data_IF_488679806422
#
_entry.id   IF_488679806422
#
_cell.length_a   1.000
_cell.length_b   1.000
_cell.length_c   1.000
_cell.angle_alpha   90.00
_cell.angle_beta   90.00
_cell.angle_gamma   90.00
#
_symmetry.space_group_name_H-M   'P 1'
#
loop_
_entity.id
_entity.type
_entity.pdbx_description
1 polymer ?
#
# COMPACT_ATOMS: atom_id res chain seq x y z
N UNK A 1 2.02 5.06 6.15
CA UNK A 1 2.22 5.91 6.09
C UNK A 1 3.42 6.83 5.75
N UNK A 2 4.52 6.50 6.26
CA UNK A 2 6.21 7.32 6.22
C UNK A 2 7.15 6.39 5.10
N UNK A 3 6.46 5.41 4.47
CA UNK A 3 7.37 4.49 3.73
C UNK A 3 7.74 5.25 2.23
N UNK A 4 6.68 5.82 1.86
CA UNK A 4 7.29 6.46 0.45
C UNK A 4 8.08 7.95 0.56
N UNK A 5 7.41 8.40 1.47
CA UNK A 5 8.32 9.89 2.36
C UNK A 5 10.28 8.96 2.46
N UNK A 6 10.39 8.30 3.62
CA UNK A 6 11.27 7.52 3.47
C UNK A 6 12.21 7.30 2.00
N UNK A 7 11.48 6.26 1.38
CA UNK A 7 11.79 5.76 0.06
C UNK A 7 12.64 6.73 -0.41
N UNK A 8 11.92 7.97 -0.92
CA UNK A 8 12.07 9.32 -1.69
C UNK A 8 13.37 10.11 -0.92
N UNK A 9 13.57 9.95 0.45
CA UNK A 9 14.80 10.41 1.06
C UNK A 9 15.56 9.74 0.81
N UNK A 10 15.51 8.21 1.35
CA UNK A 10 16.89 7.42 0.64
C UNK A 10 17.08 7.41 -0.62
N UNK A 11 16.62 7.40 -1.57
CA UNK A 11 16.95 8.06 -3.13
C UNK A 11 17.20 9.00 -3.27
N UNK A 12 17.10 10.20 -2.56
CA UNK A 12 17.31 11.30 -3.02
C UNK A 12 19.05 11.65 -2.02
N UNK A 13 19.68 11.11 -1.44
CA UNK A 13 20.48 10.38 -0.70
C UNK A 13 21.54 9.61 -1.72
N UNK A 14 20.75 8.53 -2.05
CA UNK A 14 22.17 7.72 -2.57
C UNK A 14 22.33 8.18 -4.41
N UNK A 15 21.03 9.14 -4.78
CA UNK A 15 21.44 10.15 -5.80
C UNK A 15 22.25 10.77 -6.36
N UNK A 16 22.29 11.80 -5.19
CA UNK A 16 22.90 13.68 -4.88
C UNK A 16 23.94 13.26 -3.82
N UNK A 17 24.05 12.39 -2.89
CA UNK A 17 25.32 13.00 -2.02
C UNK A 17 26.84 13.33 -2.53
N UNK A 18 27.49 13.91 -2.62
CA UNK A 18 28.79 13.88 -3.37
C UNK A 18 30.09 13.76 -2.34
N UNK A 19 29.52 13.22 -0.98
CA UNK A 19 30.43 12.86 0.26
C UNK A 19 31.26 11.65 -0.32
N UNK A 20 31.71 11.22 1.07
CA UNK A 20 32.86 10.03 1.09
C UNK A 20 31.38 8.80 1.03
N UNK A 21 31.54 8.51 0.01
CA UNK A 21 30.26 7.06 -0.76
C UNK A 21 31.24 5.74 -0.13
N UNK A 22 32.64 5.77 -0.10
CA UNK A 22 33.59 4.52 0.06
C UNK A 22 33.81 3.92 1.97
N UNK A 23 32.54 5.44 2.85
CA UNK A 23 32.71 5.12 4.64
C UNK A 23 31.78 3.73 4.41
N UNK A 24 32.00 3.29 5.85
CA UNK A 24 31.26 2.33 6.27
C UNK A 24 29.61 2.35 6.62
N UNK A 25 29.32 3.79 6.98
CA UNK A 25 28.33 4.19 6.98
C UNK A 25 27.29 4.53 5.85
N UNK A 26 28.17 4.79 4.59
CA UNK A 26 27.29 4.94 3.56
C UNK A 26 26.98 3.86 2.63
N UNK A 27 28.00 2.97 3.36
CA UNK A 27 27.66 1.62 2.28
C UNK A 27 26.88 0.91 3.42
N UNK A 28 26.61 0.83 4.55
CA UNK A 28 25.51 0.07 5.38
C UNK A 28 24.29 0.93 5.16
N UNK A 29 24.14 2.37 4.43
CA UNK A 29 23.08 3.15 3.99
C UNK A 29 22.46 2.84 2.55
N UNK A 30 23.52 1.95 1.86
CA UNK A 30 23.39 1.64 0.86
C UNK A 30 22.72 0.45 0.78
N UNK A 31 22.91 -0.63 1.49
CA UNK A 31 21.95 -1.88 1.95
C UNK A 31 20.80 -2.27 2.74
N UNK A 32 20.93 -0.90 3.34
CA UNK A 32 19.38 -0.24 3.78
C UNK A 32 18.05 -0.06 3.06
N UNK A 33 18.36 1.08 1.89
CA UNK A 33 17.97 1.48 0.79
C UNK A 33 17.57 0.05 -0.09
N UNK A 34 19.08 -0.75 -0.34
CA UNK A 34 18.45 -1.97 -1.11
C UNK A 34 16.83 -2.92 -0.57
N UNK A 35 17.15 -2.79 1.03
CA UNK A 35 16.27 -3.95 1.78
C UNK A 35 14.43 -3.13 1.42
N UNK A 36 14.73 -1.89 1.43
CA UNK A 36 13.41 -0.78 1.69
C UNK A 36 13.17 -1.13 0.11
N UNK A 37 13.95 -0.88 -0.73
CA UNK A 37 13.20 -1.20 -1.87
C UNK A 37 13.01 -2.88 -2.28
N UNK A 38 13.76 -3.85 -1.62
CA UNK A 38 13.31 -5.43 -2.10
C UNK A 38 11.67 -5.66 -1.29
N UNK A 39 11.26 -4.24 0.41
CA UNK A 39 10.64 -4.95 0.68
C UNK A 39 9.05 -4.22 1.25
N UNK A 40 9.40 -2.76 -0.24
CA UNK A 40 8.45 -1.85 -0.58
C UNK A 40 8.54 -0.85 0.85
N UNK A 41 9.14 -1.05 1.63
CA UNK A 41 9.08 -0.41 2.98
C UNK A 41 10.06 -0.50 3.90
N UNK A 42 10.24 -0.38 4.89
CA UNK A 42 11.09 -0.32 6.08
C UNK A 42 10.86 -1.97 7.13
N UNK A 43 10.30 -2.44 6.59
CA UNK A 43 9.77 -3.93 7.19
C UNK A 43 9.98 -5.24 6.62
N UNK A 44 10.47 -6.17 7.39
CA UNK A 44 10.55 -7.30 6.53
C UNK A 44 9.40 -8.04 5.62
N UNK A 45 9.20 -7.99 4.76
CA UNK A 45 7.91 -8.70 3.89
C UNK A 45 6.92 -10.11 4.50
N UNK A 46 8.12 -10.66 4.83
CA UNK A 46 7.07 -12.22 5.41
C UNK A 46 7.41 -12.13 6.98
N UNK A 47 8.22 -11.68 7.17
CA UNK A 47 8.50 -11.63 8.84
C UNK A 47 7.82 -9.70 10.02
N UNK A 48 7.78 -9.06 8.94
CA UNK A 48 6.87 -7.82 9.40
C UNK A 48 7.79 -7.64 10.57
N UNK A 49 8.86 -7.67 11.10
CA UNK A 49 9.91 -6.88 11.59
C UNK A 49 10.19 -5.67 10.82
N UNK A 50 10.71 -4.64 11.95
CA UNK A 50 11.36 -3.34 11.56
C UNK A 50 12.64 -3.54 11.13
N UNK A 51 13.37 -3.08 9.87
CA UNK A 51 15.01 -3.52 9.65
C UNK A 51 15.36 -2.45 10.09
N UNK A 52 16.55 -2.73 11.18
CA UNK A 52 17.40 -1.84 11.51
C UNK A 52 18.74 -1.39 10.27
N UNK A 53 18.40 0.01 11.08
CA UNK A 53 20.01 0.80 9.81
C UNK A 53 21.50 0.12 10.42
N UNK A 54 22.02 -0.29 9.80
CA UNK A 54 23.79 -0.52 9.76
C UNK A 54 24.58 0.92 10.41
N UNK A 55 24.11 2.07 9.49
CA UNK A 55 24.73 3.52 9.89
C UNK A 55 24.20 3.86 11.21
N UNK A 56 24.58 5.00 11.44
CA UNK A 56 24.44 5.90 12.22
C UNK A 56 23.83 7.16 12.21
N UNK A 57 22.85 7.80 13.07
CA UNK A 57 21.72 8.81 12.71
C UNK A 57 22.68 10.16 12.48
N UNK A 58 23.60 10.40 13.30
CA UNK A 58 24.81 11.42 12.81
C UNK A 58 24.83 11.67 11.14
N UNK A 59 25.36 10.65 10.78
CA UNK A 59 26.08 10.06 9.55
C UNK A 59 24.45 10.22 8.55
N UNK A 60 23.00 10.25 9.13
CA UNK A 60 22.27 10.32 8.12
C UNK A 60 21.76 11.20 8.06
N UNK A 61 22.16 12.24 9.64
CA UNK A 61 21.84 13.82 9.32
C UNK A 61 22.68 14.33 8.24
N UNK A 62 24.19 14.02 8.52
CA UNK A 62 25.04 15.07 7.57
C UNK A 62 24.81 14.16 6.16
N UNK A 63 24.26 13.36 5.92
CA UNK A 63 23.91 12.87 4.23
C UNK A 63 22.65 13.68 3.70
N UNK A 64 21.78 13.64 4.72
CA UNK A 64 20.27 14.78 4.01
C UNK A 64 20.74 16.19 4.12
N UNK A 65 21.95 16.87 4.95
CA UNK A 65 21.72 18.12 5.35
C UNK A 65 22.73 18.26 3.31
N UNK A 66 23.27 17.46 3.27
CA UNK A 66 24.19 17.84 2.14
C UNK A 66 24.03 17.73 0.89
N UNK A 67 22.54 17.41 0.80
CA UNK A 67 21.92 17.46 -0.47
C UNK A 67 20.77 18.41 -0.41
N UNK A 68 20.43 19.21 -1.74
CA UNK A 68 19.89 20.43 -2.12
C UNK A 68 18.78 20.03 -1.74
N UNK A 69 17.33 20.40 -1.35
CA UNK A 69 16.27 20.83 -0.76
C UNK A 69 15.14 20.63 -1.90
N UNK A 70 15.63 20.97 -2.97
CA UNK A 70 14.44 20.31 -4.47
C UNK A 70 14.73 18.87 -4.33
N UNK A 71 15.58 17.72 -4.01
CA UNK A 71 15.76 17.08 -4.67
C UNK A 71 15.16 15.97 -3.13
N UNK A 72 14.89 16.95 -2.28
CA UNK A 72 14.07 16.55 -0.90
C UNK A 72 12.54 15.80 -1.25
N UNK A 73 11.98 15.04 -0.14
CA UNK A 73 10.27 15.29 -0.37
C UNK A 73 9.68 16.08 0.74
N UNK A 74 10.02 17.60 0.72
CA UNK A 74 9.72 18.35 1.44
C UNK A 74 7.93 18.70 1.34
N UNK A 75 7.93 18.83 1.91
CA UNK A 75 6.31 19.77 1.86
C UNK A 75 6.13 20.78 2.01
N UNK A 76 5.35 21.90 1.10
CA UNK A 76 5.41 23.18 0.91
C UNK A 76 5.92 24.22 2.39
N UNK A 77 6.60 24.60 2.55
CA UNK A 77 7.41 25.15 3.51
C UNK A 77 8.08 24.94 4.70
N UNK A 78 8.20 23.56 4.57
CA UNK A 78 8.67 22.41 5.81
C UNK A 78 10.64 22.52 5.46
N UNK A 79 11.09 22.23 6.32
CA UNK A 79 12.42 22.68 6.47
C UNK A 79 12.99 20.67 6.46
N UNK A 80 14.50 20.18 5.88
CA UNK A 80 14.99 19.62 6.33
C UNK A 80 14.71 18.84 7.87
N UNK A 81 15.06 19.80 8.62
CA UNK A 81 14.63 19.38 10.51
C UNK A 81 13.51 18.86 10.43
N UNK A 82 12.41 19.60 9.78
CA UNK A 82 11.16 19.37 10.11
C UNK A 82 11.00 17.74 9.46
N UNK A 83 11.77 17.48 8.19
CA UNK A 83 11.42 16.18 7.52
C UNK A 83 12.43 15.40 8.73
N UNK A 84 13.74 15.50 8.71
CA UNK A 84 14.49 14.38 9.37
C UNK A 84 13.58 14.51 11.36
N UNK A 85 13.12 15.26 11.27
CA UNK A 85 12.35 15.25 13.01
C UNK A 85 11.14 13.96 12.77
N UNK A 86 10.96 13.59 11.68
CA UNK A 86 9.74 12.95 11.30
C UNK A 86 10.35 11.45 11.12
N UNK A 87 10.85 11.83 10.48
CA UNK A 87 11.45 10.37 9.98
C UNK A 87 12.65 9.64 10.55
N UNK A 88 13.87 10.19 11.67
CA UNK A 88 14.91 9.68 12.16
C UNK A 88 13.90 8.87 13.34
N UNK A 89 13.08 9.39 14.04
CA UNK A 89 12.52 8.22 15.03
C UNK A 89 12.01 7.24 14.02
N UNK A 90 11.30 7.56 13.10
CA UNK A 90 10.79 5.74 12.54
C UNK A 90 11.60 4.85 11.79
N UNK A 91 12.75 5.07 11.46
CA UNK A 91 13.88 4.59 11.09
C UNK A 91 14.57 4.13 11.90
N UNK A 92 14.66 4.63 13.24
CA UNK A 92 15.99 4.39 14.21
C UNK A 92 15.44 4.16 15.09
N UNK A 93 14.59 4.43 15.93
CA UNK A 93 13.95 4.02 17.21
C UNK A 93 13.10 2.71 17.08
N UNK A 94 13.48 1.99 17.50
CA UNK A 94 12.84 -0.27 17.32
C UNK A 94 11.65 -0.52 17.90
N UNK A 95 11.53 1.23 19.21
CA UNK A 95 10.28 0.97 19.53
C UNK A 95 8.94 1.73 18.80
N UNK A 96 9.20 2.38 17.69
CA UNK A 96 8.62 3.27 17.07
C UNK A 96 8.14 1.87 15.65
N UNK A 97 6.74 2.07 15.83
CA UNK A 97 6.62 0.79 14.41
C UNK A 97 6.66 -0.25 14.79
N UNK A 98 7.60 -1.15 15.45
CA UNK A 98 7.95 -2.31 15.64
C UNK A 98 7.90 -3.53 14.38
N UNK A 99 6.77 -3.10 13.97
CA UNK A 99 6.10 -4.28 12.98
C UNK A 99 5.12 -3.77 11.81
N UNK A 100 5.27 -3.90 11.04
CA UNK A 100 4.11 -4.10 9.65
C UNK A 100 2.65 -4.10 10.11
N UNK A 101 2.60 -5.77 10.13
CA UNK A 101 1.66 -6.53 10.43
C UNK A 101 2.01 -7.11 12.32
N UNK A 102 0.96 -6.90 13.23
CA UNK A 102 1.29 -7.58 14.43
C UNK A 102 0.30 -8.53 14.70
N UNK A 103 0.23 -9.33 15.12
CA UNK A 103 -0.60 -10.34 15.56
C UNK A 103 -0.80 -11.23 16.80
N UNK A 104 0.38 -9.82 17.91
CA UNK A 104 0.42 -10.76 19.19
C UNK A 104 -0.55 -10.90 20.33
N UNK A 105 -1.08 -12.08 20.49
CA UNK A 105 -2.04 -12.55 21.58
C UNK A 105 -2.52 -11.35 22.85
N UNK A 106 -3.80 -10.33 22.57
CA UNK A 106 -4.17 -9.45 23.92
C UNK A 106 -3.28 -7.91 23.44
N UNK A 107 -2.92 -7.70 22.49
CA UNK A 107 -2.94 -6.57 22.06
C UNK A 107 -3.92 -6.13 21.16
N UNK A 108 -3.75 -4.88 21.01
CA UNK A 108 -4.55 -3.67 20.12
C UNK A 108 -4.32 -3.98 18.56
N UNK A 109 -4.75 -4.70 17.91
CA UNK A 109 -3.85 -5.24 16.33
C UNK A 109 -3.47 -4.44 15.58
N UNK A 110 -4.71 -3.36 15.82
CA UNK A 110 -4.87 -2.13 15.36
C UNK A 110 -3.96 -0.99 15.54
N UNK A 111 -3.61 -0.84 16.89
CA UNK A 111 -3.01 0.48 17.17
C UNK A 111 -1.06 -0.22 16.67
N UNK A 112 -1.05 -1.54 16.90
CA UNK A 112 0.05 -1.87 17.12
C UNK A 112 0.95 -2.30 15.68
N UNK A 113 0.07 -1.97 14.95
CA UNK A 113 0.54 -2.24 12.95
C UNK A 113 1.07 -1.11 12.80
N UNK A 114 1.67 -1.01 12.17
CA UNK A 114 2.31 0.26 10.90
C UNK A 114 1.68 0.29 9.85
N UNK A 115 0.87 -0.45 9.74
CA UNK A 115 -0.08 -0.92 8.77
C UNK A 115 -1.17 0.99 8.23
N UNK A 116 -1.21 1.16 6.69
CA UNK A 116 -2.24 2.28 6.33
C UNK A 116 -3.85 2.35 6.32
N UNK A 117 -4.12 1.01 6.74
CA UNK A 117 -5.42 0.86 6.77
C UNK A 117 -6.39 1.60 8.02
N UNK A 118 -5.83 2.12 8.61
CA UNK A 118 -6.96 2.30 10.01
C UNK A 118 -6.34 3.75 10.50
N UNK A 119 -6.73 4.73 11.05
CA UNK A 119 -6.09 6.12 11.37
C UNK A 119 -7.44 6.53 12.49
N UNK A 120 -6.59 6.51 13.73
CA UNK A 120 -7.54 6.97 14.91
C UNK A 120 -8.87 5.97 15.52
N UNK A 121 -8.09 4.69 15.17
CA UNK A 121 -9.27 3.78 15.90
C UNK A 121 -8.53 2.76 16.39
N UNK A 122 -9.16 2.12 17.64
CA UNK A 122 -8.80 0.36 18.00
C UNK A 122 -9.53 -0.66 16.96
N UNK A 123 -8.71 -1.67 17.71
CA UNK A 123 -9.15 -2.57 16.86
C UNK A 123 -10.79 -3.15 17.44
N UNK A 124 -11.21 -3.05 18.90
CA UNK A 124 -12.56 -3.16 19.07
C UNK A 124 -13.37 -2.68 18.14
N UNK A 125 -13.10 -0.91 17.67
CA UNK A 125 -14.02 -0.27 17.23
C UNK A 125 -14.35 -0.43 15.20
N UNK A 126 -12.88 -1.15 14.97
CA UNK A 126 -13.10 -1.81 13.72
C UNK A 126 -13.95 -3.18 13.76
N UNK A 127 -13.80 -3.68 14.79
CA UNK A 127 -14.71 -5.09 14.26
C UNK A 127 -16.25 -4.97 14.70
N UNK A 128 -16.64 -4.36 15.81
CA UNK A 128 -18.08 -3.59 15.76
C UNK A 128 -18.78 -2.69 14.54
N UNK A 129 -17.62 -2.22 13.73
CA UNK A 129 -18.16 -1.31 12.41
C UNK A 129 -18.18 -2.56 11.70
N UNK A 130 -17.68 -3.11 11.27
CA UNK A 130 -18.00 -4.20 10.30
C UNK A 130 -18.97 -4.91 10.36
N UNK A 131 -18.86 -5.56 11.81
CA UNK A 131 -19.80 -6.66 12.78
C UNK A 131 -21.15 -6.39 12.01
N UNK A 132 -21.47 -4.97 12.79
CA UNK A 132 -22.43 -4.44 11.89
C UNK A 132 -23.18 -4.52 10.18
N UNK A 133 -22.16 -4.27 9.40
CA UNK A 133 -22.66 -4.77 7.92
C UNK A 133 -22.77 -5.97 7.31
N UNK A 134 -22.63 -7.19 8.11
CA UNK A 134 -22.73 -8.67 8.18
C UNK A 134 -24.00 -9.08 8.71
N UNK A 135 -24.94 -8.04 9.60
CA UNK A 135 -26.00 -8.37 10.43
C UNK A 135 -27.18 -8.83 10.28
N UNK A 136 -27.05 -8.56 8.38
CA UNK A 136 -28.57 -9.01 7.72
C UNK A 136 -28.37 -10.57 7.51
N UNK A 137 -27.79 -11.34 7.82
CA UNK A 137 -28.10 -12.70 7.88
C UNK A 137 -27.76 -12.80 6.69
N UNK A 138 -26.97 -12.66 5.54
CA UNK A 138 -26.39 -12.75 3.95
C UNK A 138 -25.04 -13.45 4.18
N UNK A 139 -25.40 -14.85 3.85
CA UNK A 139 -23.86 -15.18 3.75
C UNK A 139 -23.42 -14.96 2.52
N UNK A 140 -23.83 -14.70 1.48
CA UNK A 140 -23.05 -13.86 0.71
C UNK A 140 -22.84 -12.25 0.63
N UNK A 141 -22.40 -11.66 1.83
CA UNK A 141 -22.32 -10.44 2.21
C UNK A 141 -20.64 -10.07 1.39
N UNK A 142 -20.64 -8.99 0.57
CA UNK A 142 -19.05 -8.50 0.25
C UNK A 142 -18.26 -8.63 1.29
N UNK A 143 -17.23 -8.43 1.09
CA UNK A 143 -15.69 -8.39 1.69
C UNK A 143 -15.45 -7.15 2.43
N UNK A 144 -16.91 -6.76 3.32
CA UNK A 144 -16.88 -5.49 3.52
C UNK A 144 -15.29 -4.84 4.22
N UNK A 145 -15.24 -3.94 3.79
CA UNK A 145 -13.64 -3.13 4.14
C UNK A 145 -12.54 -3.66 3.32
N UNK A 146 -12.44 -4.07 1.97
CA UNK A 146 -11.50 -4.76 1.09
C UNK A 146 -10.92 -3.59 0.45
N UNK A 147 -11.89 -2.43 -0.22
CA UNK A 147 -11.20 -1.11 -0.88
C UNK A 147 -11.19 0.04 0.19
N UNK A 148 -10.84 0.09 1.16
CA UNK A 148 -11.54 1.16 2.24
C UNK A 148 -10.20 1.71 3.10
N UNK A 149 -9.66 2.69 4.01
CA UNK A 149 -9.09 3.16 4.95
C UNK A 149 -10.38 3.39 5.71
N UNK A 150 -10.41 2.47 6.81
CA UNK A 150 -11.48 3.28 8.47
C UNK A 150 -10.47 4.21 9.06
N UNK A 151 -11.49 5.73 9.45
CA UNK A 151 -10.74 5.97 10.40
C UNK A 151 -12.00 7.26 10.90
N UNK A 152 -11.58 7.91 12.14
CA UNK A 152 -12.91 8.53 12.89
C UNK A 152 -12.13 10.17 12.44
N UNK A 153 -13.17 10.53 12.27
CA UNK A 153 -13.72 12.10 12.35
C UNK A 153 -14.72 12.69 12.95
N UNK A 154 -14.52 13.73 13.83
CA UNK A 154 -15.45 14.28 14.69
C UNK A 154 -16.18 13.14 15.53
N UNK A 155 -15.19 12.06 16.19
CA UNK A 155 -15.74 11.43 16.67
C UNK A 155 -16.40 9.83 16.21
N UNK A 156 -16.69 10.21 14.48
CA UNK A 156 -17.55 9.06 13.81
C UNK A 156 -16.52 8.61 13.05
N UNK A 157 -16.90 7.10 13.32
CA UNK A 157 -16.57 6.17 12.25
C UNK A 157 -16.58 6.23 10.93
N UNK A 158 -15.72 6.52 10.08
CA UNK A 158 -15.96 6.55 8.50
C UNK A 158 -15.14 6.45 7.98
N UNK A 159 -15.47 5.34 6.24
CA UNK A 159 -14.55 4.86 5.73
C UNK A 159 -14.03 5.66 4.41
N UNK A 160 -12.90 5.52 4.10
CA UNK A 160 -12.71 6.19 2.63
C UNK A 160 -12.05 5.50 1.79
N UNK A 161 -13.41 5.39 1.03
CA UNK A 161 -12.97 4.38 -0.30
C UNK A 161 -11.27 4.98 -1.39
N UNK A 162 -11.30 3.69 -1.67
CA UNK A 162 -10.72 3.83 -3.01
C UNK A 162 -10.89 3.54 -4.14
N UNK A 163 -11.16 5.08 -4.15
CA UNK A 163 -12.11 5.70 -6.18
C UNK A 163 -11.42 6.33 -6.87
N UNK A 164 -11.84 6.48 -8.16
CA UNK A 164 -11.48 7.42 -8.75
C UNK A 164 -11.52 9.02 -8.48
N UNK A 165 -12.51 9.19 -7.37
CA UNK A 165 -12.99 10.70 -6.39
C UNK A 165 -12.54 9.99 -5.16
N UNK A 166 -12.00 9.33 -4.95
CA UNK A 166 -11.85 8.81 -3.19
C UNK A 166 -10.28 8.73 -2.78
N UNK A 167 -10.02 8.26 -1.85
CA UNK A 167 -8.36 7.95 -1.92
C UNK A 167 -7.34 7.20 -2.83
N UNK A 168 -6.76 7.81 -3.16
CA UNK A 168 -5.49 7.65 -3.97
C UNK A 168 -6.07 7.72 -5.67
N UNK A 169 -7.31 8.76 -5.66
CA UNK A 169 -8.20 8.78 -7.07
C UNK A 169 -7.44 9.62 -8.05
N UNK A 170 -6.47 10.10 -8.15
CA UNK A 170 -5.06 10.40 -9.00
C UNK A 170 -4.48 9.26 -9.61
N UNK A 171 -4.19 8.57 -8.69
CA UNK A 171 -3.44 6.63 -9.41
C UNK A 171 -4.75 6.04 -9.73
N UNK A 172 -6.10 5.74 -9.25
CA UNK A 172 -7.26 5.38 -9.50
C UNK A 172 -7.77 5.78 -11.15
N UNK A 173 -7.13 6.94 -11.14
CA UNK A 173 -7.73 7.55 -12.71
C UNK A 173 -7.02 6.72 -13.55
N UNK A 174 -5.65 7.13 -13.55
CA UNK A 174 -4.81 6.47 -14.22
C UNK A 174 -4.55 5.23 -14.44
N UNK A 175 -5.40 3.94 -13.59
CA UNK A 175 -5.79 2.58 -13.89
C UNK A 175 -7.08 2.36 -14.69
N UNK A 176 -7.99 3.13 -14.43
CA UNK A 176 -9.07 3.67 -15.32
C UNK A 176 -8.90 4.24 -16.52
N UNK A 177 -8.32 4.79 -17.25
CA UNK A 177 -7.96 5.30 -18.02
C UNK A 177 -6.79 3.99 -19.28
N UNK A 178 -5.99 3.29 -18.66
CA UNK A 178 -5.20 2.24 -18.68
C UNK A 178 -6.36 0.94 -19.33
N UNK A 179 -6.84 0.79 -18.31
CA UNK A 179 -8.02 -0.35 -18.42
C UNK A 179 -9.31 0.11 -20.04
N UNK A 180 -9.55 0.99 -19.78
CA UNK A 180 -10.34 1.13 -21.02
C UNK A 180 -9.01 1.39 -22.47
N UNK A 181 -8.16 1.59 -22.18
CA UNK A 181 -7.20 1.86 -23.46
C UNK A 181 -7.45 -0.10 -23.79
N UNK A 182 -7.03 -0.85 -23.10
CA UNK A 182 -6.71 -2.62 -23.27
C UNK A 182 -8.00 -3.10 -23.24
N UNK A 183 -8.94 -2.53 -23.26
CA UNK A 183 -10.73 -2.77 -23.63
C UNK A 183 -10.79 -2.56 -25.14
N UNK A 184 -10.05 -1.92 -25.57
CA UNK A 184 -10.32 -1.97 -27.00
C UNK A 184 -9.45 -3.25 -27.54
N UNK A 185 -8.46 -3.54 -27.39
CA UNK A 185 -7.32 -4.58 -27.70
C UNK A 185 -8.06 -6.13 -26.54
N UNK A 186 -9.62 -6.19 -26.37
CA UNK A 186 -9.89 -7.33 -25.78
C UNK A 186 -10.27 -8.74 -26.36
N UNK A 187 -10.08 -9.47 -26.46
CA UNK A 187 -9.83 -10.93 -27.54
C UNK A 187 -11.15 -11.45 -28.05
N UNK A 188 -12.14 -11.08 -26.56
CA UNK A 188 -13.63 -11.17 -27.18
C UNK A 188 -14.50 -10.20 -26.41
N UNK A 189 -15.76 -10.39 -26.19
CA UNK A 189 -16.55 -9.84 -25.46
C UNK A 189 -16.65 -9.93 -24.08
N UNK A 190 -16.57 -11.22 -23.22
CA UNK A 190 -16.39 -11.62 -22.54
C UNK A 190 -15.69 -10.75 -21.57
N UNK A 191 -14.45 -10.59 -21.98
CA UNK A 191 -13.23 -10.22 -21.73
C UNK A 191 -13.24 -8.63 -21.45
N UNK A 192 -14.02 -8.13 -22.36
CA UNK A 192 -14.15 -7.17 -22.50
C UNK A 192 -15.45 -6.30 -21.59
N UNK A 193 -16.16 -7.00 -21.20
CA UNK A 193 -17.19 -7.20 -20.39
C UNK A 193 -16.26 -7.17 -18.67
N UNK A 194 -15.54 -8.19 -18.61
CA UNK A 194 -15.03 -8.03 -17.52
C UNK A 194 -13.98 -6.70 -17.54
N UNK A 195 -13.57 -6.29 -17.87
CA UNK A 195 -12.74 -4.54 -17.66
C UNK A 195 -13.82 -3.68 -17.69
N UNK A 196 -14.95 -3.37 -17.94
CA UNK A 196 -16.28 -3.01 -17.82
C UNK A 196 -16.42 -3.07 -16.16
N UNK A 197 -16.94 -4.35 -15.67
CA UNK A 197 -17.49 -4.24 -14.21
C UNK A 197 -15.90 -3.92 -13.45
N UNK A 198 -14.92 -4.55 -13.89
CA UNK A 198 -13.57 -3.74 -12.63
C UNK A 198 -13.48 -2.12 -12.97
N UNK A 199 -13.54 -1.66 -13.96
CA UNK A 199 -13.81 0.00 -14.41
C UNK A 199 -14.94 0.78 -13.48
N UNK A 200 -16.09 0.11 -13.65
CA UNK A 200 -17.18 0.51 -12.65
C UNK A 200 -16.91 0.12 -11.51
N UNK A 201 -16.31 -0.60 -10.47
CA UNK A 201 -15.85 -1.17 -9.53
C UNK A 201 -14.84 0.09 -8.88
N UNK A 202 -14.04 0.30 -9.73
CA UNK A 202 -12.72 1.54 -9.70
C UNK A 202 -13.44 2.84 -9.23
N UNK A 203 -14.97 2.73 -9.86
CA UNK A 203 -15.62 4.38 -9.74
C UNK A 203 -16.58 4.12 -8.71
N UNK A 204 -17.45 3.19 -8.36
CA UNK A 204 -18.26 3.29 -7.66
C UNK A 204 -17.66 2.99 -6.33
N UNK A 205 -16.62 2.08 -6.00
CA UNK A 205 -15.95 1.30 -4.89
C UNK A 205 -17.13 0.35 -4.58
N UNK A 206 -17.77 0.24 -5.33
CA UNK A 206 -19.31 -1.01 -4.58
C UNK A 206 -18.69 -2.56 -4.67
N UNK A 207 -18.77 -3.18 -3.56
CA UNK A 207 -17.97 -4.14 -3.43
C UNK A 207 -18.81 -5.27 -4.14
N UNK A 208 -20.00 -5.25 -4.61
CA UNK A 208 -21.10 -5.90 -5.24
C UNK A 208 -20.48 -5.99 -6.44
N UNK A 209 -20.35 -4.55 -7.25
CA UNK A 209 -19.39 -4.68 -8.74
C UNK A 209 -18.01 -5.59 -8.72
N UNK A 210 -17.36 -5.31 -7.54
CA UNK A 210 -16.28 -6.61 -7.22
C UNK A 210 -16.54 -7.77 -7.43
N UNK A 211 -17.65 -8.11 -6.67
CA UNK A 211 -17.73 -9.51 -7.05
C UNK A 211 -18.53 -10.17 -8.26
N UNK A 212 -19.56 -9.21 -8.95
CA UNK A 212 -20.04 -9.78 -10.10
C UNK A 212 -18.26 -10.16 -11.15
N UNK A 213 -17.85 -8.34 -11.07
CA UNK A 213 -16.43 -9.42 -11.60
C UNK A 213 -15.98 -10.06 -11.45
N UNK A 214 -15.73 -10.48 -10.07
CA UNK A 214 -14.81 -11.66 -9.68
C UNK A 214 -15.49 -13.38 -10.06
N UNK A 215 -16.84 -12.91 -9.86
CA UNK A 215 -17.85 -14.22 -10.49
C UNK A 215 -17.56 -14.36 -12.10
N UNK A 216 -17.64 -12.81 -12.49
CA UNK A 216 -17.02 -13.29 -14.41
C UNK A 216 -15.60 -13.60 -14.91
N UNK A 217 -15.05 -13.20 -13.88
CA UNK A 217 -13.67 -13.76 -13.96
C UNK A 217 -13.22 -15.18 -13.76
N UNK A 218 -13.72 -15.37 -13.35
CA UNK A 218 -13.69 -17.11 -12.70
C UNK A 218 -14.51 -18.37 -13.96
N UNK A 219 -15.68 -17.52 -14.24
CA UNK A 219 -15.97 -18.42 -15.81
C UNK A 219 -15.25 -17.76 -16.64
N UNK A 220 -14.79 -17.09 -17.07
CA UNK A 220 -13.96 -16.85 -18.23
C UNK A 220 -12.82 -17.42 -18.48
N UNK A 221 -12.70 -18.60 -19.23
CA UNK A 221 -11.56 -19.30 -19.89
C UNK A 221 -11.11 -19.69 -21.33
N UNK A 222 -11.19 -18.51 -21.94
CA UNK A 222 -10.89 -18.47 -23.18
C UNK A 222 -9.89 -16.99 -23.36
N UNK A 223 -9.24 -16.92 -24.28
CA UNK A 223 -8.29 -16.28 -24.41
C UNK A 223 -6.56 -16.70 -24.11
N UNK A 224 -6.29 -15.65 -24.94
CA UNK A 224 -4.40 -16.21 -25.10
C UNK A 224 -4.09 -15.28 -23.25
N UNK A 225 -4.79 -14.01 -23.51
CA UNK A 225 -4.13 -13.25 -21.93
C UNK A 225 -5.04 -13.37 -20.65
N UNK A 226 -4.71 -13.32 -19.90
CA UNK A 226 -5.21 -13.61 -18.17
C UNK A 226 -4.60 -12.42 -17.64
N UNK A 227 -5.63 -11.69 -16.61
CA UNK A 227 -4.93 -10.73 -15.65
C UNK A 227 -5.85 -10.40 -14.68
N UNK A 228 -4.95 -10.12 -13.52
CA UNK A 228 -6.07 -9.93 -12.12
C UNK A 228 -5.52 -8.74 -11.84
N UNK A 229 -6.50 -7.73 -11.43
CA UNK A 229 -6.34 -6.50 -11.10
C UNK A 229 -7.32 -5.94 -10.05
N UNK A 230 -7.12 -5.50 -9.23
CA UNK A 230 -7.86 -4.71 -7.91
C UNK A 230 -6.94 -4.67 -6.12
N UNK A 231 -8.04 -4.90 -5.42
CA UNK A 231 -7.80 -4.53 -4.02
C UNK A 231 -7.93 -6.32 -3.61
N UNK A 232 -7.17 -7.06 -3.15
CA UNK A 232 -7.28 -8.27 -3.12
C UNK A 232 -6.79 -9.20 -2.01
N UNK A 233 -5.21 -8.99 -2.03
CA UNK A 233 -4.54 -9.85 -1.13
C UNK A 233 -4.60 -9.00 0.60
N UNK A 234 -5.02 -9.52 1.27
CA UNK A 234 -5.58 -8.93 2.73
C UNK A 234 -4.34 -9.70 4.10
N UNK A 235 -3.70 -10.11 3.80
CA UNK A 235 -2.14 -10.41 4.89
C UNK A 235 -1.76 -9.24 5.13
N UNK A 236 -1.90 -8.08 4.40
CA UNK A 236 -1.02 -6.73 4.68
C UNK A 236 -1.71 -6.48 6.27
N UNK A 237 -3.33 -6.51 6.46
CA UNK A 237 -3.59 -6.14 7.17
C UNK A 237 -4.26 -6.76 8.47
N UNK A 238 -3.81 -6.62 9.87
CA UNK A 238 -3.85 -7.37 11.02
C UNK A 238 -5.24 -8.22 11.24
N UNK A 239 -6.27 -7.64 10.95
CA UNK A 239 -7.54 -8.25 10.85
C UNK A 239 -7.92 -9.00 9.21
N UNK A 240 -7.14 -8.91 8.48
CA UNK A 240 -7.71 -9.61 7.00
C UNK A 240 -8.97 -8.68 6.70
N UNK A 241 -9.15 -7.84 6.68
CA UNK A 241 -10.22 -6.87 6.15
C UNK A 241 -9.80 -6.07 4.84
N UNK A 242 -9.00 -5.74 4.84
CA UNK A 242 -8.11 -4.48 3.78
C UNK A 242 -7.20 -5.35 2.88
N UNK A 243 -7.63 -4.96 1.58
CA UNK A 243 -6.46 -5.51 0.81
C UNK A 243 -5.71 -4.42 0.18
N UNK A 244 -4.69 -5.02 -0.24
CA UNK A 244 -3.72 -4.53 -0.81
C UNK A 244 -3.74 -4.69 -2.11
N UNK A 245 -3.41 -3.17 -3.40
CA UNK A 245 -3.84 -3.32 -4.82
C UNK A 245 -2.53 -4.46 -5.08
N UNK A 246 -3.35 -5.22 -6.21
CA UNK A 246 -2.39 -5.78 -7.17
C UNK A 246 -2.61 -5.90 -8.90
N UNK A 247 -1.93 -6.57 -9.61
CA UNK A 247 -1.74 -6.12 -10.73
C UNK A 247 -1.12 -6.90 -11.32
N UNK A 248 -1.40 -8.17 -11.82
CA UNK A 248 -0.70 -9.11 -12.56
C UNK A 248 -1.54 -9.19 -14.34
N UNK A 249 -0.80 -9.60 -15.25
CA UNK A 249 -0.89 -9.95 -16.51
C UNK A 249 -0.13 -11.03 -16.87
N UNK A 250 -1.39 -12.13 -17.23
CA UNK A 250 -0.17 -13.47 -18.02
C UNK A 250 -0.49 -13.47 -19.15
N UNK A 251 0.19 -14.58 -19.84
CA UNK A 251 0.06 -14.86 -21.27
C UNK A 251 0.29 -16.29 -21.53
N UNK A 252 -0.98 -16.90 -22.15
CA UNK A 252 -0.62 -18.58 -22.37
C UNK A 252 0.39 -18.78 -23.34
N UNK A 253 1.48 -19.55 -22.92
CA UNK A 253 2.61 -20.65 -23.94
C UNK A 253 2.13 -21.96 -24.25
N UNK A 254 1.20 -21.69 -25.48
CA UNK A 254 0.71 -23.18 -25.84
C UNK A 254 1.54 -23.85 -26.48
N UNK A 255 2.94 -23.40 -26.65
CA UNK A 255 3.59 -24.43 -27.09
C UNK A 255 4.10 -25.35 -25.80
N UNK A 256 4.57 -24.16 -24.63
CA UNK A 256 5.11 -24.50 -23.51
C UNK A 256 3.83 -25.45 -22.86
N UNK A 257 2.90 -25.41 -22.87
CA UNK A 257 2.00 -26.16 -22.05
C UNK A 257 1.17 -27.03 -22.45
#
# INVERSE_FOLDING_TARGET
KYNLRIRKTLEAVYLHYEGNRESEDFKAFEVYLKRVWFASGIHHHYGCEKFVPGFSEESFYEMVEAIADEYLPLSKGQSKEDLLGILVPVIFNPEVMPKRVNQTDGEDLVQTSACNFYENVSQAEVERFYARMKEDGNEQAPSYGLNSKLTKRNGELVELKWTEDGLYGAAIKEIVSWLLRAQKYAENEEQKHLIDLLVKYYRTGDLKDFDRYSIAWVQQHEGMIDFINGFIEVYGDPLGLKGTWEGIVEYKDLEAT
#
